data_IF_343392497186
#
_entry.id   IF_343392497186
#
_cell.length_a   1.000
_cell.length_b   1.000
_cell.length_c   1.000
_cell.angle_alpha   90.00
_cell.angle_beta   90.00
_cell.angle_gamma   90.00
#
_symmetry.space_group_name_H-M   'P 1'
#
loop_
_entity.id
_entity.type
_entity.pdbx_description
1 polymer ?
#
# COMPACT_ATOMS: atom_id res chain seq x y z
N UNK A 1 7.19 -15.22 -12.48
CA UNK A 1 7.55 -16.92 -11.62
C UNK A 1 8.03 -16.85 -10.23
N UNK A 2 6.84 -17.94 -9.87
CA UNK A 2 6.91 -17.76 -8.42
C UNK A 2 8.58 -18.42 -7.72
N UNK A 3 8.95 -19.02 -8.61
CA UNK A 3 10.28 -19.88 -7.88
C UNK A 3 11.18 -18.87 -8.03
N UNK A 4 11.70 -18.04 -9.13
CA UNK A 4 12.22 -16.78 -9.15
C UNK A 4 11.87 -15.66 -8.17
N UNK A 5 10.80 -15.46 -7.54
CA UNK A 5 10.33 -14.46 -6.51
C UNK A 5 10.89 -15.29 -5.42
N UNK A 6 10.55 -16.38 -4.82
CA UNK A 6 11.12 -17.13 -3.63
C UNK A 6 12.32 -17.15 -3.78
N UNK A 7 13.37 -17.81 -4.92
CA UNK A 7 14.95 -17.22 -4.33
C UNK A 7 15.29 -16.23 -4.64
N UNK A 8 14.62 -15.29 -5.16
CA UNK A 8 14.85 -13.59 -4.46
C UNK A 8 14.80 -13.09 -3.60
N UNK A 9 13.68 -13.56 -2.69
CA UNK A 9 13.43 -13.24 -1.57
C UNK A 9 14.69 -13.90 -0.25
N UNK A 10 14.61 -15.40 -0.61
CA UNK A 10 15.42 -16.11 -0.30
C UNK A 10 16.74 -15.31 0.04
N UNK A 11 17.37 -14.85 -1.00
CA UNK A 11 18.39 -14.43 -0.97
C UNK A 11 18.98 -13.07 0.02
N UNK A 12 17.77 -12.86 -0.51
CA UNK A 12 17.66 -11.20 0.38
C UNK A 12 17.61 -11.56 2.10
N UNK A 13 17.24 -12.87 2.54
CA UNK A 13 16.80 -12.65 3.45
C UNK A 13 18.15 -13.02 3.87
N UNK A 14 19.02 -14.40 3.79
CA UNK A 14 20.12 -14.84 4.10
C UNK A 14 21.36 -14.09 4.32
N UNK A 15 21.17 -12.53 3.02
CA UNK A 15 21.97 -11.37 2.81
C UNK A 15 21.62 -10.82 4.09
N UNK A 16 20.79 -10.81 5.00
CA UNK A 16 20.48 -9.91 5.43
C UNK A 16 19.95 -8.31 5.91
N UNK A 17 19.50 -8.43 4.74
CA UNK A 17 18.95 -7.58 4.07
C UNK A 17 17.40 -6.71 3.79
N UNK A 18 16.75 -8.04 5.17
CA UNK A 18 15.11 -7.78 5.04
C UNK A 18 15.56 -8.24 7.05
N UNK A 19 14.31 -7.27 7.44
CA UNK A 19 14.23 -7.91 8.74
C UNK A 19 12.90 -8.90 9.11
N UNK A 20 13.50 -9.59 10.32
CA UNK A 20 12.40 -10.94 10.13
C UNK A 20 11.51 -10.61 11.37
N UNK A 21 10.47 -10.64 11.04
CA UNK A 21 9.36 -10.21 12.10
C UNK A 21 8.19 -9.46 11.87
N UNK A 22 7.20 -8.92 12.57
CA UNK A 22 6.23 -7.77 12.52
C UNK A 22 6.73 -6.89 13.87
N UNK A 23 7.66 -5.61 12.63
CA UNK A 23 8.01 -4.50 13.29
C UNK A 23 7.37 -3.33 14.14
N UNK A 24 5.82 -3.64 13.86
CA UNK A 24 4.84 -2.70 14.54
C UNK A 24 5.03 -0.93 13.69
N UNK A 25 5.96 -0.88 13.36
CA UNK A 25 5.53 0.52 12.18
C UNK A 25 6.80 0.65 11.99
N UNK A 26 6.69 1.91 11.08
CA UNK A 26 8.01 2.09 10.17
C UNK A 26 9.02 2.89 11.05
N UNK A 27 8.37 3.98 12.10
CA UNK A 27 9.23 4.29 12.57
C UNK A 27 9.75 3.44 13.63
N UNK A 28 9.67 2.34 13.74
CA UNK A 28 10.24 0.85 14.36
C UNK A 28 11.54 0.09 13.13
N UNK A 29 11.02 0.18 12.18
CA UNK A 29 12.15 -0.23 11.61
C UNK A 29 12.56 0.93 11.32
N UNK A 30 12.98 2.00 11.16
CA UNK A 30 14.34 2.92 10.47
C UNK A 30 14.43 3.24 11.64
N UNK A 31 14.40 3.27 13.04
CA UNK A 31 15.35 2.69 14.50
C UNK A 31 16.08 1.82 14.42
N UNK A 32 15.65 0.53 13.59
CA UNK A 32 16.38 -0.57 13.32
C UNK A 32 17.26 -0.01 12.32
N UNK A 33 17.98 0.86 12.14
CA UNK A 33 18.44 0.99 10.52
C UNK A 33 18.01 0.25 9.61
N UNK A 34 16.72 0.31 9.18
CA UNK A 34 15.90 -0.30 7.84
C UNK A 34 16.08 1.50 6.94
N UNK A 35 16.33 0.80 5.36
CA UNK A 35 16.28 2.26 5.00
C UNK A 35 14.82 2.29 4.25
N UNK A 36 14.30 1.54 3.65
CA UNK A 36 12.97 1.35 3.41
C UNK A 36 11.47 0.40 4.00
N UNK A 37 10.46 0.55 4.25
CA UNK A 37 9.29 0.04 4.70
C UNK A 37 8.35 0.47 3.38
N UNK A 38 7.90 -0.82 3.23
CA UNK A 38 6.56 -0.97 2.54
C UNK A 38 5.37 -1.14 3.81
N UNK A 39 4.49 -0.21 3.43
CA UNK A 39 2.90 0.42 3.99
C UNK A 39 1.80 0.48 3.22
N UNK A 40 0.92 0.60 3.21
CA UNK A 40 -0.84 1.31 2.73
C UNK A 40 -0.76 2.52 2.78
N UNK A 41 -1.13 3.33 2.21
CA UNK A 41 -1.42 5.10 2.08
C UNK A 41 -1.99 5.67 3.20
N UNK A 42 -2.73 4.93 4.06
CA UNK A 42 -3.59 5.07 5.30
C UNK A 42 -2.62 5.30 6.43
N UNK A 43 -1.41 4.50 6.40
CA UNK A 43 -0.15 4.66 7.53
C UNK A 43 0.09 5.85 7.42
N UNK A 44 1.03 6.25 5.89
CA UNK A 44 1.50 7.91 6.00
C UNK A 44 0.95 8.76 6.42
N UNK A 45 -0.39 8.64 6.10
CA UNK A 45 -1.89 10.05 6.69
C UNK A 45 -2.50 9.68 8.02
N UNK A 46 -1.69 8.69 8.98
CA UNK A 46 -2.01 8.40 10.08
C UNK A 46 -0.87 8.33 11.51
N UNK A 47 -1.02 7.56 11.67
CA UNK A 47 0.10 7.81 13.21
C UNK A 47 1.70 7.29 12.76
N UNK A 48 2.03 7.21 11.38
CA UNK A 48 3.14 6.92 10.71
C UNK A 48 3.14 8.11 10.05
N UNK A 49 2.78 8.82 9.96
CA UNK A 49 3.03 10.11 8.93
C UNK A 49 4.35 11.01 9.62
N UNK A 50 4.98 11.35 8.94
CA UNK A 50 6.54 12.19 8.97
C UNK A 50 6.35 13.07 10.41
N UNK A 51 7.16 13.15 11.49
CA UNK A 51 6.81 14.13 12.23
C UNK A 51 7.94 15.47 12.25
N UNK A 52 7.35 16.31 12.52
CA UNK A 52 9.00 17.65 12.77
C UNK A 52 10.16 17.10 13.14
N UNK A 53 11.40 17.57 11.74
CA UNK A 53 12.65 17.17 12.30
C UNK A 53 12.82 15.32 11.48
N UNK A 54 11.90 14.44 11.30
CA UNK A 54 11.97 13.73 10.67
C UNK A 54 12.52 13.53 9.04
N UNK A 55 13.59 13.51 8.32
CA UNK A 55 14.12 13.42 6.91
C UNK A 55 13.32 12.14 6.37
N UNK A 56 12.30 11.89 5.63
CA UNK A 56 11.85 10.39 4.72
C UNK A 56 11.08 11.03 4.06
N UNK A 57 11.03 9.86 3.33
CA UNK A 57 10.09 10.47 1.61
C UNK A 57 9.34 9.22 1.34
N UNK A 58 8.51 9.31 0.40
CA UNK A 58 7.58 7.95 0.31
C UNK A 58 8.04 7.72 -1.46
N UNK A 59 8.33 6.76 -2.24
CA UNK A 59 8.95 6.05 -2.91
C UNK A 59 7.96 4.89 -3.75
N UNK A 60 7.47 4.93 -5.11
CA UNK A 60 6.80 3.56 -5.50
C UNK A 60 7.76 2.47 -5.03
N UNK A 61 6.97 1.55 -4.97
CA UNK A 61 7.71 -0.21 -4.79
C UNK A 61 8.26 -0.36 -6.09
N UNK A 62 9.81 -1.01 -5.50
CA UNK A 62 10.22 -1.09 -6.88
C UNK A 62 10.44 -2.43 -7.86
N UNK A 63 10.31 -2.03 -9.47
CA UNK A 63 10.28 -3.66 -10.14
C UNK A 63 11.35 -4.42 -10.11
N UNK A 64 11.05 -5.07 -10.41
CA UNK A 64 11.71 -6.62 -9.76
C UNK A 64 13.12 -6.61 -11.21
N UNK A 65 12.39 -6.19 -12.51
CA UNK A 65 13.63 -6.11 -13.56
C UNK A 65 13.27 -4.99 -14.28
N UNK A 66 13.64 -4.54 -15.83
CA UNK A 66 13.19 -3.86 -16.30
C UNK A 66 12.06 -3.81 -17.38
N UNK A 67 10.95 -4.80 -16.91
CA UNK A 67 9.71 -4.90 -17.06
C UNK A 67 8.97 -3.37 -17.21
N UNK A 68 8.61 -2.79 -18.13
CA UNK A 68 7.74 -1.74 -17.92
C UNK A 68 6.72 -1.46 -17.87
N UNK A 69 5.50 -2.24 -17.32
CA UNK A 69 4.32 -2.45 -16.58
C UNK A 69 4.67 -2.40 -15.06
N UNK A 70 4.47 -0.94 -14.69
CA UNK A 70 4.23 -0.22 -13.18
C UNK A 70 3.43 -1.36 -12.84
N UNK A 71 3.39 -1.54 -11.17
CA UNK A 71 2.60 -2.31 -10.68
C UNK A 71 2.77 -1.52 -8.67
N UNK A 72 1.09 -1.83 -8.61
CA UNK A 72 0.43 -1.54 -7.12
C UNK A 72 -0.36 -2.50 -6.84
N UNK A 73 -0.06 -2.46 -5.78
CA UNK A 73 -1.05 -3.48 -4.84
C UNK A 73 -2.25 -2.56 -4.22
N UNK A 74 -3.75 -3.03 -3.99
CA UNK A 74 -4.07 -2.06 -3.33
C UNK A 74 -5.45 -3.34 -2.55
N UNK A 75 -5.85 -2.86 -1.00
CA UNK A 75 -7.09 -3.52 -0.46
C UNK A 75 -8.53 -3.00 -1.48
N UNK A 76 -9.38 -3.78 -1.52
CA UNK A 76 -10.94 -3.28 -1.68
C UNK A 76 -11.54 -3.35 -0.66
N UNK A 77 -12.26 -1.69 -0.90
CA UNK A 77 -13.17 -1.58 0.51
C UNK A 77 -14.34 -1.99 -0.53
N UNK A 78 -15.39 -2.28 -0.12
CA UNK A 78 -16.74 -2.38 -0.67
C UNK A 78 -17.78 -1.82 0.26
N UNK A 79 -18.80 -1.34 -0.23
CA UNK A 79 -19.70 -0.83 0.11
C UNK A 79 -20.95 -1.98 -0.10
N UNK A 80 -22.02 -2.09 0.64
CA UNK A 80 -23.05 -3.04 0.81
C UNK A 80 -24.15 -2.25 0.75
N UNK A 81 -25.27 -2.76 -0.49
CA UNK A 81 -26.45 -2.41 -0.34
C UNK A 81 -27.71 -2.93 0.88
N UNK A 82 -27.69 -2.54 1.61
CA UNK A 82 -28.88 -3.28 2.34
C UNK A 82 -30.26 -4.01 1.96
N UNK A 83 -30.23 -5.11 1.93
CA UNK A 83 -31.47 -5.74 1.34
C UNK A 83 -32.82 -5.11 1.99
N UNK A 84 -33.94 -4.38 1.42
CA UNK A 84 -35.05 -3.71 1.71
C UNK A 84 -34.98 -1.71 1.88
N UNK A 85 -33.74 -1.44 1.70
CA UNK A 85 -33.26 -0.23 1.48
C UNK A 85 -34.53 0.08 0.48
N UNK A 86 -35.16 1.56 0.78
CA UNK A 86 -36.20 2.22 -0.12
C UNK A 86 -35.35 3.53 -0.74
N UNK A 87 -33.86 3.76 -0.29
CA UNK A 87 -33.22 4.60 -0.55
C UNK A 87 -32.25 4.85 -1.85
N UNK A 88 -32.44 3.92 -3.00
CA UNK A 88 -31.88 3.95 -4.03
C UNK A 88 -31.01 5.22 -4.39
N UNK A 89 -31.80 5.78 -4.97
CA UNK A 89 -31.44 7.38 -5.13
C UNK A 89 -30.60 8.52 -4.81
N UNK A 90 -30.87 8.26 -3.21
CA UNK A 90 -30.08 8.93 -2.20
C UNK A 90 -28.36 8.30 -2.45
N UNK A 91 -28.35 7.39 -2.50
CA UNK A 91 -27.33 6.15 -2.40
C UNK A 91 -26.83 6.18 -3.42
N UNK A 92 -27.29 6.14 -5.03
CA UNK A 92 -26.69 6.30 -6.10
C UNK A 92 -25.86 8.02 -6.53
N UNK A 93 -26.76 9.22 -5.45
CA UNK A 93 -26.08 10.12 -5.41
C UNK A 93 -25.18 10.56 -4.94
N UNK A 94 -25.05 10.20 -4.07
CA UNK A 94 -24.13 10.13 -2.67
C UNK A 94 -22.60 9.49 -3.41
N UNK A 95 -22.66 8.06 -4.56
CA UNK A 95 -21.57 7.70 -4.54
C UNK A 95 -21.31 8.33 -6.02
N UNK A 96 -22.04 8.92 -6.74
CA UNK A 96 -21.54 10.11 -7.76
C UNK A 96 -21.23 11.02 -6.98
N UNK A 97 -21.37 11.80 -6.35
CA UNK A 97 -20.71 12.78 -5.87
C UNK A 97 -19.50 12.33 -4.65
N UNK A 98 -19.00 11.61 -4.54
CA UNK A 98 -17.79 10.60 -3.87
C UNK A 98 -17.43 10.40 -5.30
N UNK A 99 -17.25 9.95 -6.38
CA UNK A 99 -16.79 9.80 -7.20
C UNK A 99 -16.30 11.29 -7.85
N UNK A 100 -17.03 11.93 -8.57
CA UNK A 100 -16.99 13.44 -8.52
C UNK A 100 -15.92 14.23 -7.95
N UNK A 101 -16.29 14.04 -6.66
CA UNK A 101 -14.87 14.83 -5.89
C UNK A 101 -13.51 14.48 -5.86
N UNK A 102 -13.30 13.09 -6.42
CA UNK A 102 -12.08 12.57 -6.72
C UNK A 102 -11.73 12.26 -7.94
N UNK A 103 -12.40 12.45 -9.01
CA UNK A 103 -11.65 12.43 -10.50
C UNK A 103 -11.82 13.37 -11.09
N UNK A 104 -13.00 14.65 -10.77
CA UNK A 104 -13.21 15.71 -11.90
C UNK A 104 -12.16 16.79 -11.50
N UNK A 105 -11.29 17.08 -12.12
CA UNK A 105 -9.97 17.91 -12.61
C UNK A 105 -9.71 19.34 -11.67
N UNK A 106 -11.01 19.48 -11.36
CA UNK A 106 -11.74 20.94 -10.43
C UNK A 106 -11.34 21.07 -8.86
N UNK A 107 -11.40 19.89 -8.44
CA UNK A 107 -11.04 19.21 -6.90
C UNK A 107 -9.72 19.23 -7.06
N UNK A 108 -8.99 18.69 -8.13
CA UNK A 108 -7.91 18.52 -7.65
C UNK A 108 -7.13 19.10 -6.61
N UNK A 109 -6.71 20.68 -7.11
CA UNK A 109 -6.14 21.42 -6.16
C UNK A 109 -6.90 21.65 -4.94
N UNK A 110 -7.95 21.51 -4.60
CA UNK A 110 -8.62 21.75 -3.71
C UNK A 110 -8.21 20.24 -2.79
N UNK A 111 -8.29 19.34 -3.38
CA UNK A 111 -8.28 18.24 -2.43
C UNK A 111 -6.72 17.99 -2.70
N UNK A 112 -5.12 18.73 -3.10
CA UNK A 112 -4.09 18.32 -2.34
C UNK A 112 -3.96 19.64 -1.34
N UNK A 113 -4.72 20.78 -1.57
CA UNK A 113 -4.79 21.77 -0.61
C UNK A 113 -5.10 21.28 1.26
N UNK A 114 -6.02 20.77 0.76
CA UNK A 114 -6.58 19.64 2.33
C UNK A 114 -6.03 18.63 2.58
N UNK A 115 -4.97 18.06 1.92
CA UNK A 115 -4.59 16.58 1.93
C UNK A 115 -3.03 17.45 2.64
N UNK A 116 -2.63 18.65 2.42
CA UNK A 116 -1.54 19.38 2.37
C UNK A 116 -1.49 19.74 3.81
N UNK A 117 -2.83 20.24 4.22
CA UNK A 117 -2.97 21.13 5.45
C UNK A 117 -3.00 20.20 6.99
N UNK A 118 -4.04 18.75 6.49
CA UNK A 118 -4.14 17.68 7.29
C UNK A 118 -2.92 17.21 7.72
N UNK A 119 -1.54 17.16 6.42
CA UNK A 119 -0.38 16.24 6.69
C UNK A 119 0.97 17.59 6.38
N UNK A 120 1.33 18.11 7.59
CA UNK A 120 2.12 19.38 7.10
C UNK A 120 3.68 19.11 7.25
N UNK A 121 3.50 18.04 7.19
CA UNK A 121 5.26 17.05 7.25
C UNK A 121 5.41 16.42 5.70
N UNK A 122 4.18 16.24 4.77
CA UNK A 122 4.36 15.61 3.84
C UNK A 122 4.89 16.92 2.58
N UNK A 123 5.73 16.35 1.67
CA UNK A 123 6.41 17.53 0.80
C UNK A 123 5.84 17.16 -0.44
N UNK A 124 5.55 18.14 -1.25
CA UNK A 124 5.08 18.46 -3.09
C UNK A 124 5.20 17.15 -3.66
N UNK A 125 6.33 16.57 -3.67
CA UNK A 125 7.09 15.37 -3.85
C UNK A 125 6.42 14.25 -3.56
N UNK A 126 6.12 14.31 -2.19
CA UNK A 126 5.87 12.83 -1.72
C UNK A 126 4.28 13.15 -1.86
N UNK A 127 3.63 14.33 -2.06
CA UNK A 127 2.32 14.25 -2.61
C UNK A 127 2.30 13.69 -4.13
N UNK A 128 2.73 13.83 -4.70
CA UNK A 128 3.33 13.51 -6.32
C UNK A 128 3.00 12.52 -6.75
N UNK A 129 4.29 11.42 -5.79
CA UNK A 129 4.73 10.31 -5.59
C UNK A 129 3.21 9.12 -5.52
N UNK A 130 2.73 9.61 -4.38
CA UNK A 130 1.06 9.46 -3.82
C UNK A 130 0.14 9.11 -5.08
N UNK A 131 0.28 10.30 -5.83
CA UNK A 131 -1.11 10.87 -7.24
C UNK A 131 -0.27 9.78 -8.16
N UNK A 132 1.12 9.66 -8.66
CA UNK A 132 1.41 8.89 -9.64
C UNK A 132 0.70 7.33 -9.09
N UNK A 133 1.22 6.49 -8.08
CA UNK A 133 0.93 5.13 -8.06
C UNK A 133 -0.45 4.97 -8.28
N UNK A 134 -1.61 5.90 -8.08
CA UNK A 134 -3.07 5.31 -9.01
C UNK A 134 -3.37 6.66 -9.87
N UNK A 135 -2.15 6.25 -10.41
CA UNK A 135 -2.26 6.75 -12.22
C UNK A 135 -2.93 6.05 -13.22
N UNK A 136 -3.44 5.82 -14.38
CA UNK A 136 -3.26 5.22 -15.29
C UNK A 136 -2.53 4.15 -15.57
N UNK A 137 -0.78 4.57 -14.82
CA UNK A 137 0.16 4.09 -15.75
C UNK A 137 0.54 3.21 -14.77
N UNK A 138 -0.17 2.80 -13.74
CA UNK A 138 0.07 1.46 -12.57
C UNK A 138 -1.00 0.55 -13.05
N UNK A 139 -0.79 -0.67 -12.87
CA UNK A 139 -1.60 -2.08 -13.19
C UNK A 139 -1.39 -2.07 -11.49
N UNK A 140 -3.19 -1.96 -11.55
CA UNK A 140 -3.29 -1.64 -9.88
C UNK A 140 -3.94 -3.48 -9.31
N UNK A 141 -3.35 -4.02 -8.64
CA UNK A 141 -3.72 -5.42 -8.63
C UNK A 141 -4.15 -5.38 -6.67
N UNK A 142 -5.42 -6.38 -7.29
CA UNK A 142 -6.79 -6.37 -5.97
C UNK A 142 -6.81 -7.95 -5.18
N UNK A 143 -5.81 -8.93 -5.93
CA UNK A 143 -5.68 -10.09 -5.96
C UNK A 143 -4.53 -10.90 -4.87
N UNK A 144 -4.62 -10.79 -3.50
CA UNK A 144 -3.50 -11.43 -2.82
C UNK A 144 -3.32 -12.95 -3.03
N UNK A 145 -4.02 -13.52 -4.39
CA UNK A 145 -3.67 -15.01 -4.95
C UNK A 145 -4.88 -16.09 -3.34
N UNK A 146 -5.54 -15.23 -3.30
CA UNK A 146 -7.22 -15.80 -2.27
C UNK A 146 -8.20 -16.29 -3.24
N UNK A 147 -8.05 -15.64 -4.43
CA UNK A 147 -8.66 -16.52 -5.86
C UNK A 147 -8.22 -17.93 -6.48
N UNK A 148 -6.85 -18.27 -5.75
CA UNK A 148 -5.65 -19.24 -6.65
C UNK A 148 -6.26 -20.24 -4.83
N UNK A 149 -5.85 -19.53 -3.96
CA UNK A 149 -6.40 -20.66 -2.76
C UNK A 149 -5.94 -20.20 -1.65
N UNK A 150 -6.69 -20.00 -0.45
CA UNK A 150 -6.86 -19.25 0.74
C UNK A 150 -5.37 -19.35 1.07
N UNK A 151 -4.85 -20.54 1.65
CA UNK A 151 -3.92 -20.87 2.17
C UNK A 151 -2.25 -20.37 1.51
N UNK A 152 -2.63 -19.82 0.06
CA UNK A 152 -1.44 -19.04 -0.24
C UNK A 152 -1.72 -17.56 -0.42
N UNK A 153 -3.19 -17.09 -0.48
CA UNK A 153 -3.35 -16.10 -0.21
C UNK A 153 -2.76 -15.51 1.80
N UNK A 154 -3.25 -16.63 2.14
CA UNK A 154 -2.98 -16.37 3.78
C UNK A 154 -1.70 -15.84 4.20
N UNK A 155 -0.32 -17.05 3.38
CA UNK A 155 1.18 -17.12 3.43
C UNK A 155 1.66 -15.57 2.83
N UNK A 156 0.93 -14.71 2.21
CA UNK A 156 1.32 -13.66 1.84
C UNK A 156 1.05 -12.50 2.90
N UNK A 157 0.14 -12.76 3.67
CA UNK A 157 -0.11 -11.70 4.68
C UNK A 157 0.47 -12.66 5.89
N UNK A 158 1.39 -11.27 6.87
CA UNK A 158 1.73 -11.21 7.98
C UNK A 158 0.23 -11.71 9.12
N UNK A 159 -0.10 -12.49 8.57
CA UNK A 159 -1.27 -13.33 10.13
C UNK A 159 -0.68 -14.17 10.39
N UNK A 160 -0.15 -14.24 11.97
CA UNK A 160 0.43 -15.43 13.24
C UNK A 160 0.80 -16.13 12.37
N UNK A 161 2.06 -15.99 12.49
CA UNK A 161 2.67 -17.39 12.73
C UNK A 161 3.39 -18.52 11.57
N UNK A 162 2.91 -17.92 9.88
CA UNK A 162 3.49 -18.66 9.37
C UNK A 162 3.31 -17.81 7.84
N UNK A 163 4.27 -16.59 7.85
CA UNK A 163 4.52 -15.68 6.33
C UNK A 163 5.16 -16.74 5.46
N UNK A 164 4.99 -16.52 4.04
CA UNK A 164 6.14 -17.09 3.44
C UNK A 164 7.61 -16.53 3.90
N UNK A 165 7.32 -15.76 4.32
CA UNK A 165 8.65 -15.24 4.80
C UNK A 165 9.16 -16.07 6.53
N UNK A 166 8.57 -15.98 7.20
CA UNK A 166 8.90 -17.19 7.95
C UNK A 166 9.15 -18.60 7.51
N UNK A 167 8.39 -19.40 6.91
CA UNK A 167 8.71 -20.53 5.98
C UNK A 167 9.86 -20.64 5.36
N UNK A 168 10.42 -19.78 5.12
CA UNK A 168 11.81 -19.51 4.17
C UNK A 168 12.56 -19.70 5.36
N UNK A 169 12.63 -18.72 6.11
CA UNK A 169 13.74 -18.64 7.46
C UNK A 169 13.66 -20.03 8.20
N UNK A 170 12.80 -20.63 8.34
CA UNK A 170 12.33 -22.17 9.42
C UNK A 170 13.37 -23.24 8.42
N UNK A 171 14.07 -23.31 6.94
CA UNK A 171 14.47 -24.14 6.12
C UNK A 171 15.60 -23.54 6.12
N UNK A 172 16.24 -22.69 7.13
CA UNK A 172 17.79 -22.11 6.56
C UNK A 172 17.99 -22.36 8.03
#
# INVERSE_FOLDING_TARGET
DIEKAQNFLYNMMKDGLILNGWVGSARDCFNQNCLFYAMGDWAYTGNQTPKEGENWGVVPIPQYDDNQQKITTSDMTAFMWVKGSTRSEAVKCWFECVRASKTDPKYEQTNKDKFMENNPNWTDEMYDVKMDVVSDDYLMLFDYAYGISSALGDRKQFDGNQCLVDALYSDA
#
